data_IF_343807971778
#
_entry.id   IF_343807971778
#
_cell.length_a   1.000
_cell.length_b   1.000
_cell.length_c   1.000
_cell.angle_alpha   90.00
_cell.angle_beta   90.00
_cell.angle_gamma   90.00
#
_symmetry.space_group_name_H-M   'P 1'
#
loop_
_entity.id
_entity.type
_entity.pdbx_description
1 polymer ?
#
# COMPACT_ATOMS: atom_id res chain seq x y z
N UNK A 1 16.57 -16.85 15.63
CA UNK A 1 16.06 -16.08 15.12
C UNK A 1 15.24 -15.94 14.20
N UNK A 2 14.06 -14.73 13.75
CA UNK A 2 13.42 -14.65 12.83
C UNK A 2 14.04 -13.91 11.85
N UNK A 3 13.76 -13.73 10.61
CA UNK A 3 14.35 -12.62 9.41
C UNK A 3 13.04 -11.86 9.42
N UNK A 4 12.88 -10.62 9.59
CA UNK A 4 11.82 -9.80 9.27
C UNK A 4 11.42 -9.97 7.76
N UNK A 5 10.25 -10.48 7.56
CA UNK A 5 9.59 -10.42 6.64
C UNK A 5 8.67 -9.12 6.32
N UNK A 6 9.73 -8.39 5.06
CA UNK A 6 8.59 -7.05 4.38
C UNK A 6 7.88 -7.15 3.41
N UNK A 7 6.11 -7.58 3.06
CA UNK A 7 5.86 -7.11 2.12
C UNK A 7 5.76 -5.81 1.64
N UNK A 8 5.97 -5.17 0.09
CA UNK A 8 5.85 -4.19 -0.15
C UNK A 8 4.98 -4.45 -1.62
N UNK A 9 3.58 -3.81 -1.23
CA UNK A 9 2.34 -4.14 -2.76
C UNK A 9 2.15 -2.35 -3.22
N UNK A 10 2.58 -2.92 -4.05
CA UNK A 10 2.88 -1.13 -4.97
C UNK A 10 3.00 -1.59 -6.33
N UNK A 11 3.46 -0.44 -7.49
CA UNK A 11 3.24 -1.09 -8.51
C UNK A 11 4.90 -0.29 -8.84
N UNK A 12 5.26 -0.51 -10.26
CA UNK A 12 6.80 -0.62 -10.57
C UNK A 12 6.79 0.79 -11.18
N UNK A 13 5.86 1.32 -11.46
CA UNK A 13 5.40 2.90 -12.10
C UNK A 13 5.77 4.29 -10.73
N UNK A 14 5.37 3.31 -9.83
CA UNK A 14 4.91 4.58 -8.45
C UNK A 14 6.31 4.57 -7.79
N UNK A 15 6.71 5.99 -7.95
CA UNK A 15 7.71 6.43 -7.68
C UNK A 15 8.30 6.24 -6.30
N UNK A 16 7.40 6.61 -5.35
CA UNK A 16 7.41 5.97 -3.52
C UNK A 16 7.41 4.46 -3.47
N UNK A 17 6.79 4.06 -4.35
CA UNK A 17 7.01 2.62 -4.26
C UNK A 17 8.64 1.73 -4.35
N UNK A 18 9.57 2.72 -5.40
CA UNK A 18 10.37 2.29 -5.87
C UNK A 18 11.25 3.03 -4.64
N UNK A 19 10.96 3.97 -4.13
CA UNK A 19 11.70 4.50 -2.61
C UNK A 19 11.23 3.47 -1.88
N UNK A 20 10.51 2.40 -0.98
CA UNK A 20 10.37 1.40 -0.63
C UNK A 20 11.36 0.54 -0.82
N UNK A 21 11.56 0.16 -2.22
CA UNK A 21 12.30 -1.06 -2.24
C UNK A 21 13.80 -0.76 -2.28
N UNK A 22 14.02 0.52 -2.44
CA UNK A 22 15.49 1.08 -2.37
C UNK A 22 15.79 1.31 -1.07
N UNK A 23 14.67 2.01 -0.18
CA UNK A 23 15.17 1.75 1.17
C UNK A 23 15.28 0.37 1.73
N UNK A 24 14.76 -0.59 1.66
CA UNK A 24 15.02 -2.05 2.43
C UNK A 24 15.77 -2.62 2.00
N UNK A 25 15.84 -2.07 0.86
CA UNK A 25 17.35 -2.97 0.04
C UNK A 25 18.92 -2.62 0.17
N UNK A 26 19.06 -1.21 0.78
CA UNK A 26 20.03 -0.70 1.16
C UNK A 26 20.63 -1.00 2.30
N UNK A 27 19.07 -1.51 2.88
CA UNK A 27 19.56 -2.11 4.51
C UNK A 27 19.86 -3.19 4.24
N UNK A 28 19.60 -3.87 3.29
CA UNK A 28 19.74 -5.85 3.10
C UNK A 28 18.77 -6.50 3.84
N UNK A 29 17.56 -5.94 3.62
CA UNK A 29 16.08 -6.54 4.33
C UNK A 29 16.05 -7.23 3.12
N UNK A 30 15.67 -8.16 2.78
CA UNK A 30 14.15 -8.72 1.94
C UNK A 30 13.30 -8.72 1.81
N UNK A 31 12.54 -7.97 0.36
CA UNK A 31 11.39 -7.81 1.04
C UNK A 31 10.29 -9.05 -0.10
N UNK A 32 9.62 -9.04 -0.40
CA UNK A 32 8.30 -9.38 -1.10
C UNK A 32 7.69 -8.35 -1.95
N UNK A 33 7.58 -7.82 -3.24
CA UNK A 33 7.46 -7.38 -3.84
C UNK A 33 6.07 -7.73 -4.70
N UNK A 34 4.97 -7.05 -4.07
CA UNK A 34 3.77 -7.51 -5.16
C UNK A 34 3.19 -6.23 -5.91
N UNK A 35 3.71 -6.45 -7.46
CA UNK A 35 3.17 -5.55 -8.14
C UNK A 35 1.51 -5.80 -8.73
N UNK A 36 0.98 -4.77 -7.90
CA UNK A 36 -0.53 -4.83 -8.56
C UNK A 36 -1.21 -4.41 -9.49
N UNK A 37 -0.02 -4.44 -10.74
CA UNK A 37 -0.60 -4.41 -12.17
C UNK A 37 -0.80 -6.14 -12.30
N UNK A 38 0.24 -6.86 -12.04
CA UNK A 38 0.56 -8.34 -12.40
C UNK A 38 -0.71 -8.80 -11.32
N UNK A 39 -1.24 -8.70 -10.15
CA UNK A 39 -1.75 -9.36 -9.16
C UNK A 39 -1.96 -8.42 -8.58
N UNK A 40 -3.75 -8.74 -8.32
CA UNK A 40 -4.15 -7.90 -7.56
C UNK A 40 -4.33 -8.05 -6.07
N UNK A 41 -4.44 -7.26 -5.11
CA UNK A 41 -4.09 -7.30 -3.72
C UNK A 41 -5.25 -8.09 -3.22
N UNK A 42 -4.93 -9.09 -2.50
CA UNK A 42 -6.42 -9.85 -2.06
C UNK A 42 -6.82 -9.06 -0.62
N UNK A 43 -8.26 -9.33 -0.94
CA UNK A 43 -9.00 -8.49 -0.25
C UNK A 43 -8.70 -8.40 1.27
N UNK A 44 -8.43 -9.63 1.87
CA UNK A 44 -8.22 -10.08 3.27
C UNK A 44 -7.02 -9.01 3.73
N UNK A 45 -6.32 -9.07 2.96
CA UNK A 45 -4.71 -8.32 3.02
C UNK A 45 -5.14 -7.09 3.13
N UNK A 46 -5.54 -6.02 2.04
CA UNK A 46 -6.21 -5.13 1.96
C UNK A 46 -7.03 -4.27 2.88
N UNK A 47 -7.77 -5.23 3.49
CA UNK A 47 -8.70 -5.34 4.70
C UNK A 47 -7.85 -4.45 6.43
N UNK A 48 -6.51 -5.57 6.15
CA UNK A 48 -6.11 -4.99 7.41
C UNK A 48 -5.59 -3.66 7.30
N UNK A 49 -5.29 -3.09 6.04
CA UNK A 49 -4.76 -1.71 6.01
C UNK A 49 -5.70 -0.43 6.31
N UNK A 50 -7.06 -1.38 6.07
CA UNK A 50 -8.50 -0.66 6.11
C UNK A 50 -9.08 0.07 7.45
N UNK A 51 -8.81 -1.09 8.27
CA UNK A 51 -9.21 -1.69 9.63
C UNK A 51 -8.15 -0.59 10.35
N UNK A 52 -6.45 -0.56 10.22
CA UNK A 52 -5.78 0.06 10.79
C UNK A 52 -5.88 1.37 10.44
N UNK A 53 -6.17 2.20 9.33
CA UNK A 53 -6.31 3.40 8.90
C UNK A 53 -7.17 4.31 8.59
N UNK A 54 -8.39 3.62 7.96
CA UNK A 54 -9.60 3.92 7.38
C UNK A 54 -9.24 3.93 5.99
N UNK A 55 -10.44 3.39 5.11
CA UNK A 55 -10.43 3.58 3.71
C UNK A 55 -10.14 4.99 3.47
N UNK A 56 -9.59 6.34 3.61
CA UNK A 56 -9.48 7.71 3.25
C UNK A 56 -8.44 8.11 3.44
N UNK A 57 -7.50 6.91 4.23
CA UNK A 57 -6.06 6.99 4.20
C UNK A 57 -5.41 6.41 3.16
N UNK A 58 -5.92 5.41 2.62
CA UNK A 58 -5.44 4.62 1.65
C UNK A 58 -5.45 5.22 0.13
N UNK A 59 -6.68 6.17 -0.02
CA UNK A 59 -6.96 6.93 -1.43
C UNK A 59 -5.90 8.06 -1.58
N UNK A 60 -5.37 7.94 -3.00
CA UNK A 60 -4.62 8.82 -3.39
C UNK A 60 -5.98 9.96 -3.78
N UNK A 61 -6.15 10.68 -3.03
CA UNK A 61 -7.55 12.08 -3.24
C UNK A 61 -6.77 13.09 -4.02
N UNK A 62 -5.19 13.42 -4.19
CA UNK A 62 -5.30 14.36 -5.31
C UNK A 62 -4.87 13.65 -6.45
N UNK A 63 -4.97 12.35 -7.14
CA UNK A 63 -4.12 11.94 -7.78
C UNK A 63 -5.50 11.77 -8.90
N UNK A 64 -4.86 11.50 -10.22
CA UNK A 64 -5.49 11.69 -11.31
C UNK A 64 -6.16 10.72 -11.58
N UNK A 65 -5.76 9.13 -11.00
CA UNK A 65 -6.78 8.02 -10.97
C UNK A 65 -7.78 8.53 -10.23
N UNK A 66 -8.06 8.78 -9.20
CA UNK A 66 -9.24 9.12 -8.55
C UNK A 66 -10.06 10.13 -8.81
N UNK A 67 -9.47 11.26 -9.47
CA UNK A 67 -10.45 12.46 -10.36
C UNK A 67 -10.97 11.35 -11.33
N UNK A 68 -10.47 10.32 -12.24
CA UNK A 68 -11.20 10.11 -13.40
C UNK A 68 -11.70 9.08 -12.99
N UNK A 69 -12.14 8.49 -11.62
CA UNK A 69 -12.91 7.50 -11.13
C UNK A 69 -13.91 7.83 -10.48
N UNK A 70 -13.96 9.34 -10.74
CA UNK A 70 -15.68 9.81 -9.92
C UNK A 70 -16.13 9.40 -8.92
N UNK A 71 -15.44 8.93 -7.91
CA UNK A 71 -15.63 8.37 -6.74
C UNK A 71 -15.76 9.34 -5.56
N UNK A 72 -15.75 10.68 -6.00
CA UNK A 72 -15.97 11.78 -5.14
C UNK A 72 -17.24 11.97 -5.01
N UNK A 73 -17.95 11.32 -6.20
CA UNK A 73 -19.57 11.96 -6.75
C UNK A 73 -20.39 10.81 -6.68
N UNK A 74 -19.76 9.44 -6.68
CA UNK A 74 -20.48 8.56 -6.89
C UNK A 74 -21.18 8.36 -5.18
N UNK A 75 -22.37 7.73 -4.94
CA UNK A 75 -22.73 6.98 -3.93
C UNK A 75 -22.96 6.01 -3.86
N UNK A 76 -21.45 5.33 -3.18
CA UNK A 76 -21.33 4.07 -3.16
C UNK A 76 -21.05 3.35 -1.41
N UNK A 77 -21.21 2.05 -1.73
CA UNK A 77 -20.50 2.00 -0.33
C UNK A 77 -19.31 1.25 -0.14
N UNK A 78 -18.89 1.47 1.26
CA UNK A 78 -17.30 0.84 1.50
C UNK A 78 -17.09 -0.17 0.79
N UNK A 79 -17.59 -1.36 0.56
CA UNK A 79 -17.22 -2.37 -0.11
C UNK A 79 -17.13 -2.19 -1.90
N UNK A 80 -18.01 -0.96 -2.10
CA UNK A 80 -18.07 -0.85 -3.60
C UNK A 80 -16.14 -0.32 -3.90
N UNK A 81 -16.27 0.29 -2.90
CA UNK A 81 -15.05 1.70 -2.88
C UNK A 81 -13.65 0.56 -3.15
N UNK A 82 -13.78 -0.43 -2.43
CA UNK A 82 -12.55 -1.21 -2.26
C UNK A 82 -12.81 -2.48 -3.35
N UNK A 83 -13.62 -2.75 -4.20
CA UNK A 83 -13.61 -3.35 -5.13
C UNK A 83 -13.09 -3.16 -6.00
N UNK A 84 -13.14 -1.32 -6.33
CA UNK A 84 -12.69 -0.44 -7.47
C UNK A 84 -11.57 -0.31 -7.00
N UNK A 85 -10.84 -0.20 -6.02
CA UNK A 85 -9.43 0.14 -5.41
C UNK A 85 -8.70 -1.01 -5.94
N UNK A 86 -9.11 -2.24 -5.97
CA UNK A 86 -8.82 -4.32 -6.39
C UNK A 86 -8.36 -3.62 -8.12
N UNK A 87 -9.86 -3.16 -8.31
CA UNK A 87 -9.22 -3.56 -9.76
C UNK A 87 -8.58 -2.42 -10.33
N UNK A 88 -8.31 -1.05 -9.70
CA UNK A 88 -7.06 -0.01 -10.07
C UNK A 88 -6.59 0.40 -8.95
N UNK A 89 -5.26 -0.38 -8.72
CA UNK A 89 -3.95 0.16 -7.66
C UNK A 89 -3.25 1.67 -7.83
N UNK A 90 -4.19 2.37 -8.62
CA UNK A 90 -3.63 4.04 -9.12
C UNK A 90 -4.09 4.51 -7.76
N UNK A 91 -5.60 4.28 -7.62
CA UNK A 91 -6.54 4.72 -6.77
C UNK A 91 -5.96 4.88 -5.04
N UNK A 92 -4.93 4.28 -5.03
CA UNK A 92 -4.07 3.70 -3.63
C UNK A 92 -3.00 4.77 -3.73
N UNK A 93 -2.87 5.05 -2.22
CA UNK A 93 -1.51 6.13 -1.50
C UNK A 93 -0.56 4.62 -1.71
N UNK A 94 0.47 4.14 -2.81
CA UNK A 94 1.35 3.38 -2.66
C UNK A 94 2.84 3.99 -2.27
N UNK A 95 3.49 2.74 -1.89
CA UNK A 95 2.83 1.49 -1.46
C UNK A 95 2.20 1.12 -0.21
N UNK A 96 2.06 0.37 -0.42
CA UNK A 96 1.47 -0.31 1.00
C UNK A 96 2.49 -1.04 1.56
N UNK A 97 2.79 -0.80 2.72
CA UNK A 97 3.57 -1.98 3.10
C UNK A 97 3.68 -2.63 4.76
N UNK A 98 3.89 -3.94 4.72
CA UNK A 98 3.60 -4.64 5.85
C UNK A 98 4.93 -5.78 6.53
N UNK A 99 5.28 -5.50 7.79
CA UNK A 99 6.20 -6.37 8.00
C UNK A 99 5.58 -6.74 9.47
N UNK A 100 5.12 -8.19 9.39
CA UNK A 100 4.71 -8.39 10.73
C UNK A 100 3.04 -7.85 11.37
N UNK A 101 3.20 -6.72 12.11
CA UNK A 101 2.06 -6.34 12.83
C UNK A 101 2.13 -5.10 12.16
N UNK A 102 3.48 -4.23 11.76
CA UNK A 102 3.46 -2.92 11.22
C UNK A 102 3.20 -2.50 9.86
N UNK A 103 2.25 -1.62 9.62
CA UNK A 103 1.62 -1.41 8.47
C UNK A 103 1.62 0.21 8.05
N UNK A 104 2.00 0.75 7.23
CA UNK A 104 2.24 1.80 6.31
C UNK A 104 1.68 2.21 5.00
N UNK A 105 1.13 3.22 4.88
CA UNK A 105 0.48 3.63 3.52
C UNK A 105 1.57 4.83 2.89
N UNK A 106 1.59 5.03 1.89
CA UNK A 106 1.98 6.04 1.21
C UNK A 106 4.29 6.05 1.09
N UNK A 107 4.40 6.96 0.87
CA UNK A 107 5.84 7.14 1.11
C UNK A 107 5.97 7.12 2.80
N UNK A 108 6.72 6.66 3.67
CA UNK A 108 6.63 6.78 5.19
C UNK A 108 7.68 6.66 5.49
N UNK A 109 8.80 6.70 5.56
CA UNK A 109 10.38 6.67 6.18
C UNK A 109 10.42 6.32 7.11
N UNK A 110 9.89 7.11 8.65
CA UNK A 110 9.67 6.90 9.65
C UNK A 110 9.14 5.41 10.45
N UNK A 111 7.84 5.37 9.39
CA UNK A 111 7.29 4.16 9.26
C UNK A 111 8.02 2.93 9.47
N UNK A 112 8.76 2.64 8.45
CA UNK A 112 9.72 2.05 7.83
C UNK A 112 11.11 1.83 8.48
N UNK A 113 11.48 2.53 9.18
CA UNK A 113 12.50 2.83 10.12
C UNK A 113 12.02 2.23 11.39
N UNK A 114 10.46 2.75 12.24
CA UNK A 114 10.22 1.76 13.31
C UNK A 114 9.56 0.73 12.39
N UNK A 115 9.68 -0.27 11.54
CA UNK A 115 9.65 -1.34 10.98
C UNK A 115 10.82 -1.91 11.45
N UNK A 116 11.87 -1.87 11.39
CA UNK A 116 13.34 -2.01 11.41
C UNK A 116 13.73 -2.38 13.04
N UNK A 117 12.90 -1.56 13.85
CA UNK A 117 13.58 -1.37 15.08
C UNK A 117 12.72 -1.85 15.99
N UNK A 118 11.17 -2.23 15.50
CA UNK A 118 10.47 -3.20 16.05
C UNK A 118 10.40 -4.75 15.90
N UNK A 119 11.59 -5.06 14.83
CA UNK A 119 11.66 -6.73 14.91
C UNK A 119 12.44 -7.53 16.04
#
# INVERSE_FOLDING_TARGET
MSELQVQVFGTRKSKETRAAERFFKERKIKIHFVDLKERPIAKGELARFVQKFGLNALLDLSGKAYERSNLAYLRTTEDGVIARVIEDPDLLRLPLVRAGKHLTVGEDLDGWKAMLAGS
#
